data_IF_678199506505
#
_entry.id   IF_678199506505
#
_cell.length_a   1.000
_cell.length_b   1.000
_cell.length_c   1.000
_cell.angle_alpha   90.00
_cell.angle_beta   90.00
_cell.angle_gamma   90.00
#
_symmetry.space_group_name_H-M   'P 1'
#
loop_
_entity.id
_entity.type
_entity.pdbx_description
1 polymer ?
#
# COMPACT_ATOMS: atom_id res chain seq x y z
N UNK A 1 -4.14 -23.85 60.80
CA UNK A 1 -3.58 -23.31 59.82
C UNK A 1 -3.77 -24.60 58.83
N UNK A 2 -4.26 -24.96 57.80
CA UNK A 2 -4.24 -26.19 56.60
C UNK A 2 -5.15 -25.45 55.59
N UNK A 3 -3.87 -25.17 54.90
CA UNK A 3 -4.07 -25.29 53.19
C UNK A 3 -4.07 -26.00 52.30
N UNK A 4 -5.31 -26.29 51.60
CA UNK A 4 -5.53 -27.57 51.12
C UNK A 4 -5.93 -26.53 49.63
N UNK A 5 -4.39 -26.45 49.10
CA UNK A 5 -4.45 -26.31 47.30
C UNK A 5 -5.20 -26.78 46.65
N UNK A 6 -6.22 -26.54 45.89
CA UNK A 6 -6.86 -27.04 44.50
C UNK A 6 -6.75 -26.03 43.04
N UNK A 7 -6.01 -26.77 42.33
CA UNK A 7 -6.66 -26.99 40.73
C UNK A 7 -7.38 -25.80 40.16
N UNK A 8 -5.88 -25.52 39.47
CA UNK A 8 -6.04 -25.81 37.67
C UNK A 8 -7.56 -25.32 36.85
N UNK A 9 -7.80 -23.98 36.84
CA UNK A 9 -7.67 -23.94 35.15
C UNK A 9 -7.62 -23.33 34.59
N UNK A 10 -6.90 -23.62 33.73
CA UNK A 10 -6.67 -22.49 31.86
C UNK A 10 -7.94 -22.16 31.89
N UNK A 11 -7.84 -20.71 31.89
CA UNK A 11 -8.94 -19.94 30.86
C UNK A 11 -8.05 -19.01 29.30
N UNK A 12 -8.13 -20.16 28.37
CA UNK A 12 -6.91 -19.36 27.25
C UNK A 12 -7.71 -18.38 26.63
N UNK A 13 -6.30 -17.60 26.40
CA UNK A 13 -6.26 -16.42 25.42
C UNK A 13 -7.67 -16.09 24.53
N UNK A 14 -8.74 -15.24 25.00
CA UNK A 14 -9.82 -15.05 23.96
C UNK A 14 -9.10 -14.29 22.99
N UNK A 15 -8.22 -14.20 21.74
CA UNK A 15 -7.60 -13.15 20.83
C UNK A 15 -7.89 -13.98 19.80
N UNK A 16 -9.07 -13.73 19.33
CA UNK A 16 -9.10 -13.44 17.61
C UNK A 16 -10.42 -12.39 17.24
N UNK A 17 -9.63 -12.04 16.64
CA UNK A 17 -9.82 -10.88 15.44
C UNK A 17 -10.95 -10.22 15.18
N UNK A 18 -10.78 -8.76 14.95
CA UNK A 18 -11.33 -7.74 14.66
C UNK A 18 -11.35 -8.17 13.34
N UNK A 19 -12.32 -9.02 12.22
CA UNK A 19 -12.13 -9.38 11.01
C UNK A 19 -13.01 -7.50 10.33
N UNK A 20 -11.60 -7.04 9.95
CA UNK A 20 -12.22 -5.72 9.21
C UNK A 20 -12.00 -6.47 7.90
N UNK A 21 -13.32 -6.39 7.28
CA UNK A 21 -13.51 -6.49 6.01
C UNK A 21 -13.29 -5.18 5.20
N UNK A 22 -12.08 -6.02 4.61
CA UNK A 22 -10.81 -5.20 3.13
C UNK A 22 -12.05 -4.84 2.12
N UNK A 23 -12.59 -3.24 2.00
CA UNK A 23 -12.84 -3.35 0.69
C UNK A 23 -12.23 -3.71 -0.45
N UNK A 24 -13.06 -4.50 -1.49
CA UNK A 24 -12.40 -5.16 -2.47
C UNK A 24 -11.49 -4.51 -3.44
N UNK A 25 -10.21 -4.41 -2.97
CA UNK A 25 -8.97 -3.87 -4.38
C UNK A 25 -9.53 -4.89 -5.04
N UNK A 26 -10.37 -4.48 -6.53
CA UNK A 26 -10.95 -5.73 -7.58
C UNK A 26 -9.82 -6.49 -7.77
N UNK A 27 -9.02 -6.42 -8.33
CA UNK A 27 -7.37 -6.56 -8.66
C UNK A 27 -6.17 -6.48 -8.09
N UNK A 28 -5.75 -7.26 -6.83
CA UNK A 28 -4.81 -7.31 -5.35
C UNK A 28 -3.43 -6.83 -5.85
N UNK A 29 -3.43 -7.87 -7.55
CA UNK A 29 -2.10 -8.14 -8.13
C UNK A 29 -1.95 -6.45 -8.86
N UNK A 30 -2.75 -5.33 -8.49
CA UNK A 30 -3.01 -3.76 -9.41
C UNK A 30 -2.60 -3.13 -8.74
N UNK A 31 -2.04 -1.51 -8.63
CA UNK A 31 -2.33 -0.51 -8.38
C UNK A 31 -2.02 0.43 -9.54
N UNK A 32 -2.70 1.61 -8.79
CA UNK A 32 -2.45 2.53 -9.94
C UNK A 32 -2.80 4.28 -9.30
N UNK A 33 -2.08 5.32 -9.83
CA UNK A 33 -1.73 6.40 -9.02
C UNK A 33 -2.00 7.41 -10.15
N UNK A 34 -2.37 8.55 -10.27
CA UNK A 34 -2.23 9.62 -10.72
C UNK A 34 -1.29 10.54 -10.75
N UNK A 35 0.13 11.15 -11.70
CA UNK A 35 0.81 12.05 -11.33
C UNK A 35 0.15 13.31 -11.93
N UNK A 36 0.77 14.80 -11.00
CA UNK A 36 0.57 15.76 -11.59
C UNK A 36 0.79 16.64 -11.11
N UNK A 37 1.89 17.75 -11.45
CA UNK A 37 2.24 18.74 -10.83
C UNK A 37 2.95 18.83 -9.97
N UNK A 38 3.94 17.60 -9.71
CA UNK A 38 4.79 16.98 -9.37
C UNK A 38 4.49 16.52 -7.95
N UNK A 39 3.14 16.19 -8.04
CA UNK A 39 3.03 14.96 -7.05
C UNK A 39 2.20 13.85 -7.33
N UNK A 40 2.22 12.52 -6.78
CA UNK A 40 1.81 11.35 -6.86
C UNK A 40 0.54 10.60 -6.33
N UNK A 41 -0.58 10.83 -6.18
CA UNK A 41 -1.49 10.22 -5.21
C UNK A 41 -2.36 8.91 -6.28
N UNK A 42 -2.21 7.73 -5.26
CA UNK A 42 -3.05 6.68 -5.31
C UNK A 42 -3.39 5.61 -4.57
N UNK A 43 -3.56 4.29 -4.74
CA UNK A 43 -3.75 3.27 -3.32
C UNK A 43 -3.72 2.00 -4.18
N UNK A 44 -3.13 1.19 -3.27
CA UNK A 44 -2.62 -0.18 -3.44
C UNK A 44 -3.05 -1.04 -2.12
N UNK A 45 -2.99 -2.89 -3.07
CA UNK A 45 -3.32 -3.59 -1.37
C UNK A 45 -1.83 -3.81 -0.87
N UNK A 46 -1.69 -3.70 0.51
CA UNK A 46 -0.58 -3.84 1.02
C UNK A 46 -0.29 -5.51 1.37
N UNK A 47 -1.18 -6.20 1.06
CA UNK A 47 -0.83 -8.01 1.28
C UNK A 47 -0.38 -8.02 -0.32
N UNK A 48 -0.11 -7.13 -1.23
CA UNK A 48 0.38 -7.85 -2.53
C UNK A 48 1.37 -6.87 -2.65
N UNK A 49 1.85 -5.52 -2.39
CA UNK A 49 2.47 -4.45 -2.56
C UNK A 49 3.33 -3.90 -1.29
N UNK A 50 4.56 -3.99 -1.20
CA UNK A 50 5.08 -2.76 -0.12
C UNK A 50 5.42 -1.41 -0.75
N UNK A 51 5.33 -1.17 0.43
CA UNK A 51 5.69 1.08 0.66
C UNK A 51 6.97 0.64 -0.19
N UNK A 52 7.94 -0.06 -0.21
CA UNK A 52 9.41 0.21 -1.02
C UNK A 52 9.06 -0.21 -2.67
N UNK A 53 8.12 -1.11 -2.80
CA UNK A 53 8.16 -1.54 -4.28
C UNK A 53 6.72 0.30 -4.84
N UNK A 54 6.03 0.36 -4.42
CA UNK A 54 4.81 1.25 -4.95
C UNK A 54 6.03 2.76 -4.81
N UNK A 55 7.08 2.80 -3.84
CA UNK A 55 7.51 4.12 -3.50
C UNK A 55 8.97 4.16 -4.80
N UNK A 56 8.80 2.93 -5.38
CA UNK A 56 10.15 2.94 -6.52
C UNK A 56 9.48 3.09 -7.74
N UNK A 57 8.20 2.37 -7.69
CA UNK A 57 7.34 2.86 -8.98
C UNK A 57 7.09 4.64 -9.49
N UNK A 58 6.64 4.88 -8.16
CA UNK A 58 6.61 6.55 -7.99
C UNK A 58 7.59 7.02 -8.15
N UNK A 59 8.90 7.19 -7.80
CA UNK A 59 10.24 7.26 -7.96
C UNK A 59 10.68 7.26 -9.50
N UNK A 60 10.57 6.00 -10.51
CA UNK A 60 10.51 6.50 -11.82
C UNK A 60 10.12 7.52 -12.31
N UNK A 61 8.33 7.95 -12.10
CA UNK A 61 7.99 8.80 -12.57
C UNK A 61 8.32 10.39 -12.03
N UNK A 62 9.21 10.42 -11.02
CA UNK A 62 10.13 11.64 -10.62
C UNK A 62 11.19 11.93 -11.80
N UNK A 63 11.39 13.52 -11.62
CA UNK A 63 12.73 13.50 -12.48
C UNK A 63 13.64 13.42 -11.60
N UNK A 64 14.78 13.01 -12.32
CA UNK A 64 15.96 12.73 -11.39
C UNK A 64 15.20 11.10 -10.37
N UNK A 65 14.33 10.36 -10.46
CA UNK A 65 14.21 9.27 -9.54
C UNK A 65 13.95 9.57 -8.28
N UNK A 66 13.64 10.91 -7.41
CA UNK A 66 13.94 11.14 -6.37
C UNK A 66 12.37 11.90 -5.97
N UNK A 67 11.84 11.23 -4.83
CA UNK A 67 10.26 11.38 -4.16
C UNK A 67 10.81 12.18 -3.09
N UNK A 68 10.79 13.61 -2.75
CA UNK A 68 11.05 14.33 -1.70
C UNK A 68 9.99 13.88 -0.74
N UNK A 69 9.12 13.90 -0.87
CA UNK A 69 7.92 13.22 0.14
C UNK A 69 7.23 11.90 0.33
N UNK A 70 6.71 11.23 0.76
CA UNK A 70 6.10 10.27 1.11
C UNK A 70 5.26 9.90 2.03
N UNK A 71 4.23 9.59 2.00
CA UNK A 71 3.21 9.66 3.20
C UNK A 71 2.03 8.71 2.40
N UNK A 72 1.36 7.34 3.98
CA UNK A 72 0.19 6.41 3.22
C UNK A 72 -0.74 6.34 4.65
N UNK A 73 -1.89 6.21 4.48
CA UNK A 73 -2.64 5.88 5.45
C UNK A 73 -3.80 4.75 4.83
N UNK A 74 -3.70 4.05 5.86
CA UNK A 74 -5.00 2.70 5.65
C UNK A 74 -6.33 3.36 5.83
N UNK A 75 -6.72 2.77 4.39
CA UNK A 75 -8.32 3.30 3.82
C UNK A 75 -9.39 2.54 4.57
N UNK A 76 -10.18 2.57 5.56
CA UNK A 76 -11.38 1.79 5.96
C UNK A 76 -11.81 0.78 4.89
N UNK A 77 -11.55 0.78 3.43
CA UNK A 77 -11.81 -0.22 2.58
C UNK A 77 -10.27 -1.07 2.49
N UNK A 78 -9.27 -1.49 3.83
CA UNK A 78 -8.58 -1.99 3.71
C UNK A 78 -7.37 -2.05 2.33
N UNK A 79 -7.29 -0.64 1.61
CA UNK A 79 -6.20 -0.57 0.59
C UNK A 79 -5.18 0.59 1.27
N UNK A 80 -4.52 0.59 1.13
CA UNK A 80 -3.65 1.74 1.28
C UNK A 80 -3.48 2.97 0.37
N UNK A 81 -4.18 3.81 0.68
CA UNK A 81 -3.59 5.26 -0.02
C UNK A 81 -2.20 5.81 0.27
N UNK A 82 -1.89 6.59 -0.82
CA UNK A 82 -0.79 7.39 -0.46
C UNK A 82 -0.35 8.34 -1.68
N UNK A 83 0.35 9.74 -0.84
CA UNK A 83 0.47 11.08 -1.24
C UNK A 83 2.11 10.80 -1.59
N UNK A 84 2.69 11.46 -2.97
CA UNK A 84 4.56 11.60 -2.72
C UNK A 84 4.29 12.80 -3.35
N UNK A 85 5.51 13.69 -3.30
CA UNK A 85 5.81 14.69 -3.79
C UNK A 85 7.54 14.57 -4.50
N UNK A 86 7.73 14.73 -5.78
CA UNK A 86 8.42 14.98 -6.67
C UNK A 86 9.72 15.95 -6.82
N UNK A 87 10.88 15.52 -6.08
CA UNK A 87 12.21 16.93 -5.63
C UNK A 87 12.23 17.90 -6.73
N UNK A 88 12.09 17.06 -8.36
CA UNK A 88 12.26 18.30 -9.23
C UNK A 88 10.40 18.38 -9.94
N UNK A 89 9.91 17.78 -9.92
CA UNK A 89 8.63 17.46 -10.72
C UNK A 89 8.24 16.36 -11.17
N UNK A 90 7.57 16.21 -11.85
CA UNK A 90 7.49 14.45 -12.91
C UNK A 90 8.16 14.62 -13.90
N UNK A 91 8.60 13.51 -14.36
CA UNK A 91 9.55 13.84 -15.78
C UNK A 91 8.41 13.29 -16.68
N UNK A 92 7.62 12.92 -16.47
CA UNK A 92 6.02 12.75 -17.63
C UNK A 92 4.87 13.23 -17.59
N UNK A 93 4.43 13.10 -18.64
CA UNK A 93 2.83 13.62 -19.09
C UNK A 93 2.27 13.90 -17.44
N UNK A 94 1.30 14.61 -17.06
CA UNK A 94 0.21 14.42 -15.99
C UNK A 94 -0.95 13.51 -16.78
N UNK A 95 -1.34 12.54 -15.82
CA UNK A 95 -2.25 11.74 -16.13
C UNK A 95 -1.96 10.00 -15.10
N UNK A 96 -2.20 8.99 -15.77
CA UNK A 96 -2.82 8.10 -14.57
C UNK A 96 -1.55 7.23 -15.27
N UNK A 97 -1.10 6.29 -14.24
CA UNK A 97 -0.09 5.16 -14.21
C UNK A 97 -0.42 3.72 -13.21
N UNK A 98 -0.58 2.94 -14.08
CA UNK A 98 -0.77 1.72 -13.70
C UNK A 98 0.03 0.57 -13.83
N UNK A 99 -0.11 0.16 -12.65
CA UNK A 99 0.80 -1.03 -12.47
C UNK A 99 0.60 -2.48 -12.05
N UNK A 100 1.22 -3.02 -13.07
CA UNK A 100 0.39 -4.33 -12.63
C UNK A 100 1.85 -5.58 -11.97
N UNK A 101 1.67 -6.46 -10.99
CA UNK A 101 2.58 -7.30 -10.14
C UNK A 101 2.33 -8.75 -11.53
N UNK A 102 3.37 -8.43 -12.00
CA UNK A 102 3.11 -10.30 -12.83
C UNK A 102 3.39 -11.60 -12.05
N UNK A 103 3.07 -12.87 -12.24
CA UNK A 103 3.32 -13.80 -11.58
C UNK A 103 4.63 -14.44 -11.72
N UNK A 104 6.01 -13.58 -12.32
CA UNK A 104 7.38 -13.83 -11.49
C UNK A 104 7.59 -13.08 -10.46
N UNK A 105 6.60 -11.70 -9.99
CA UNK A 105 7.11 -10.67 -8.88
C UNK A 105 7.37 -9.62 -9.70
N UNK A 106 7.64 -9.37 -10.97
CA UNK A 106 8.36 -8.39 -11.36
C UNK A 106 6.99 -7.57 -11.34
N UNK A 107 7.59 -5.91 -11.54
CA UNK A 107 6.21 -5.03 -11.78
C UNK A 107 6.71 -4.39 -13.25
N UNK A 108 4.86 -4.51 -13.56
CA UNK A 108 4.77 -3.77 -14.99
C UNK A 108 3.94 -2.81 -14.95
N UNK A 109 4.69 -1.14 -15.11
CA UNK A 109 3.59 0.05 -15.19
C UNK A 109 3.72 0.24 -16.30
N UNK A 110 1.94 0.82 -16.57
CA UNK A 110 2.11 1.83 -17.86
C UNK A 110 1.38 3.00 -17.90
N UNK A 111 1.73 4.17 -18.90
CA UNK A 111 0.96 5.05 -18.69
C UNK A 111 -0.28 5.26 -19.46
N UNK A 112 -1.55 5.78 -18.94
CA UNK A 112 -2.98 6.18 -19.32
C UNK A 112 -2.74 7.82 -18.98
N UNK A 113 -3.02 7.72 -21.31
CA UNK A 113 -3.56 9.31 -21.50
C UNK A 113 -4.83 9.76 -20.98
N UNK A 114 -5.51 10.47 -20.15
CA UNK A 114 -6.74 11.15 -20.95
C UNK A 114 -7.11 11.48 -21.68
#
# INVERSE_FOLDING_TARGET
MRSRVSAMRLGVCGLLLAGCAPGVVQNPDYFWFTARSGMAMGNYNASTFSQAEVRSVVASTCNGSRVASYSEQASPEGAMIFSAACAGGTNGAAGRYETDKLADGSLKTRFVRY
#
